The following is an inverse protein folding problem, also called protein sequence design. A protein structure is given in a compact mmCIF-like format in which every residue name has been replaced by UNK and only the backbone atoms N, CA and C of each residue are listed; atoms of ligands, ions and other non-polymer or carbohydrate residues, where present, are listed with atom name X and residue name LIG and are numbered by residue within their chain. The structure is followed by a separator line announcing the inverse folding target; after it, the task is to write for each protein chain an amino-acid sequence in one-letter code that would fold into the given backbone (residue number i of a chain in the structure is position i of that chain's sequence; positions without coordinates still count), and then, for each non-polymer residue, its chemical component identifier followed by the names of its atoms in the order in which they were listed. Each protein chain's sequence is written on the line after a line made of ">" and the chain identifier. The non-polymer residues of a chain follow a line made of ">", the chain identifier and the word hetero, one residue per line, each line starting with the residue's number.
data_IF_162898129185
#
_entry.id   IF_162898129185
#
_cell.length_a   1.000
_cell.length_b   1.000
_cell.length_c   1.000
_cell.angle_alpha   90.00
_cell.angle_beta   90.00
_cell.angle_gamma   90.00
#
_symmetry.space_group_name_H-M   'P 1'
#
loop_
_entity.id
_entity.type
_entity.pdbx_description
1 polymer ?
#
# COMPACT_ATOMS: atom_id res chain seq x y z
N UNK A 1 -20.34 9.17 7.46
CA UNK A 1 -20.36 8.53 7.32
C UNK A 1 -19.92 8.11 6.95
N UNK A 2 -19.89 8.07 7.00
CA UNK A 2 -19.91 7.25 6.90
C UNK A 2 -19.93 6.79 6.53
N UNK A 3 -19.52 6.65 7.02
CA UNK A 3 -19.75 5.89 6.52
C UNK A 3 -19.68 4.83 6.73
N UNK A 4 -19.80 5.43 7.03
CA UNK A 4 -20.26 4.09 6.51
C UNK A 4 -19.44 3.20 5.78
N UNK A 5 -18.79 3.10 4.97
CA UNK A 5 -18.21 1.85 3.90
C UNK A 5 -17.48 1.15 4.93
N UNK A 6 -15.80 1.97 5.61
CA UNK A 6 -14.89 1.18 6.53
C UNK A 6 -16.07 0.82 7.71
N UNK A 7 -17.57 0.92 7.87
CA UNK A 7 -17.63 0.17 9.19
C UNK A 7 -18.23 -1.03 9.16
N UNK A 8 -17.97 -1.75 7.60
CA UNK A 8 -18.11 -2.93 7.28
C UNK A 8 -16.46 -3.46 6.35
N UNK A 9 -15.75 -2.82 6.59
CA UNK A 9 -14.26 -2.97 6.56
C UNK A 9 -13.87 -4.49 6.84
N UNK A 10 -13.58 -5.80 5.77
CA UNK A 10 -13.51 -6.84 6.59
C UNK A 10 -12.37 -7.31 6.50
N UNK A 11 -11.09 -6.39 6.99
CA UNK A 11 -10.09 -6.52 6.84
C UNK A 11 -9.33 -5.49 7.71
N UNK A 12 -9.21 -6.08 9.01
CA UNK A 12 -8.55 -5.62 10.41
C UNK A 12 -7.12 -5.27 9.90
N UNK A 13 -6.39 -4.35 10.20
CA UNK A 13 -5.24 -3.89 10.48
C UNK A 13 -4.14 -5.13 10.09
N UNK A 14 -4.25 -6.36 10.97
CA UNK A 14 -3.02 -7.63 10.84
C UNK A 14 -3.63 -7.97 10.07
N UNK A 15 -4.55 -8.20 9.02
CA UNK A 15 -4.90 -8.73 8.15
C UNK A 15 -4.50 -8.31 6.88
N UNK A 16 -4.62 -7.09 6.59
CA UNK A 16 -4.57 -6.25 5.85
C UNK A 16 -2.47 -6.08 5.49
N UNK A 17 -1.85 -6.06 6.64
CA UNK A 17 -0.44 -6.47 7.23
C UNK A 17 -0.26 -7.30 6.63
N UNK A 18 -0.60 -8.83 6.74
CA UNK A 18 -0.29 -9.69 6.34
C UNK A 18 -0.65 -10.10 5.07
N UNK A 19 -1.69 -9.79 4.29
CA UNK A 19 -1.89 -9.78 3.18
C UNK A 19 -0.54 -8.67 2.26
N UNK A 20 -0.54 -7.90 2.39
CA UNK A 20 1.09 -7.13 2.16
C UNK A 20 1.85 -7.62 2.00
N UNK A 21 2.13 -8.39 3.36
CA UNK A 21 3.88 -9.08 3.31
C UNK A 21 3.43 -10.60 2.46
N UNK A 22 2.39 -11.11 2.23
CA UNK A 22 1.77 -12.33 1.61
C UNK A 22 2.58 -11.70 0.25
N UNK A 23 2.06 -10.87 -0.26
CA UNK A 23 2.11 -10.29 -1.63
C UNK A 23 3.56 -10.03 -2.28
N UNK A 24 3.92 -9.49 -1.15
CA UNK A 24 5.33 -9.04 -1.24
C UNK A 24 6.30 -10.21 -1.40
N UNK A 25 6.38 -11.54 -0.51
CA UNK A 25 7.04 -12.64 -0.75
C UNK A 25 6.90 -13.39 -2.02
N UNK A 26 4.70 -13.10 -2.42
CA UNK A 26 4.84 -13.86 -4.01
C UNK A 26 5.77 -13.37 -4.66
N UNK A 27 5.91 -11.73 -4.70
CA UNK A 27 6.42 -11.55 -6.08
C UNK A 27 8.29 -11.38 -6.19
N UNK A 28 8.31 -11.36 -5.07
CA UNK A 28 9.73 -12.09 -4.92
C UNK A 28 9.99 -13.37 -5.44
N UNK A 29 9.29 -14.04 -4.86
CA UNK A 29 9.86 -15.54 -5.24
C UNK A 29 9.73 -15.77 -6.77
N UNK A 30 8.63 -15.06 -7.47
CA UNK A 30 7.99 -15.51 -8.83
C UNK A 30 9.09 -14.85 -9.31
N UNK A 31 9.93 -13.82 -9.18
CA UNK A 31 10.98 -13.23 -10.00
C UNK A 31 12.25 -14.13 -9.14
N UNK A 32 12.25 -15.10 -8.79
CA UNK A 32 13.57 -15.75 -8.23
C UNK A 32 14.04 -15.01 -7.27
N UNK A 33 13.86 -13.92 -6.12
CA UNK A 33 15.21 -13.16 -6.09
C UNK A 33 15.15 -13.75 -4.48
N UNK A 34 16.49 -13.75 -3.97
CA UNK A 34 15.95 -13.80 -2.74
C UNK A 34 16.29 -13.02 -1.78
N UNK A 35 15.83 -12.66 -0.40
CA UNK A 35 15.87 -11.53 0.33
C UNK A 35 17.24 -10.68 0.23
N UNK A 36 18.34 -11.11 0.37
CA UNK A 36 19.50 -10.32 -0.17
C UNK A 36 19.75 -9.83 -1.39
N UNK A 37 19.28 -10.46 -2.47
CA UNK A 37 19.29 -9.56 -3.78
C UNK A 37 18.19 -8.56 -3.89
N UNK A 38 17.24 -8.62 -2.99
CA UNK A 38 16.37 -7.48 -2.74
C UNK A 38 16.52 -6.85 -2.19
N UNK A 39 17.29 -6.91 -1.02
CA UNK A 39 18.20 -5.51 -0.47
C UNK A 39 18.97 -4.92 -0.99
N UNK A 40 20.01 -5.37 -1.85
CA UNK A 40 20.59 -4.61 -2.57
C UNK A 40 19.53 -3.86 -3.48
N UNK A 41 19.24 -4.82 -3.95
CA UNK A 41 18.07 -3.95 -5.34
C UNK A 41 17.22 -2.28 -4.67
N UNK A 42 16.76 -2.91 -3.33
CA UNK A 42 16.12 -1.72 -2.85
C UNK A 42 16.50 -0.95 -2.01
N UNK A 43 18.24 -1.05 -1.12
CA UNK A 43 18.15 -0.69 0.21
C UNK A 43 17.72 -0.74 1.45
N UNK A 44 16.90 -1.45 1.09
CA UNK A 44 15.93 -2.01 2.57
C UNK A 44 17.14 -3.13 3.14
N UNK A 45 17.43 -3.25 4.56
CA UNK A 45 17.88 -4.03 4.96
C UNK A 45 17.63 -5.64 4.62
N UNK A 46 17.96 -7.03 4.35
CA UNK A 46 17.45 -8.13 4.48
C UNK A 46 17.31 -8.32 5.95
N UNK A 47 17.17 -7.83 6.69
CA UNK A 47 16.53 -8.34 8.18
C UNK A 47 15.21 -7.62 8.13
N UNK A 48 14.88 -6.56 7.65
CA UNK A 48 13.81 -5.52 7.45
C UNK A 48 12.48 -6.26 6.31
N UNK A 49 13.22 -7.44 5.62
CA UNK A 49 12.63 -7.65 4.56
C UNK A 49 11.99 -8.92 5.49
N UNK A 50 13.04 -10.01 5.99
CA UNK A 50 12.65 -11.09 6.70
C UNK A 50 11.55 -10.87 7.67
N UNK A 51 12.00 -9.31 8.50
CA UNK A 51 10.99 -8.81 9.14
C UNK A 51 9.48 -9.20 8.76
N UNK A 52 9.59 -8.49 8.16
CA UNK A 52 7.92 -8.24 6.99
C UNK A 52 7.34 -9.55 6.68
N UNK A 53 8.11 -10.10 6.17
CA UNK A 53 7.52 -11.41 5.79
C UNK A 53 7.01 -12.67 6.79
N UNK A 54 7.98 -12.34 7.65
CA UNK A 54 7.35 -13.09 8.85
C UNK A 54 6.68 -12.92 9.95
N UNK A 55 6.78 -11.47 10.44
CA UNK A 55 6.11 -10.32 11.23
C UNK A 55 5.04 -9.43 10.59
N UNK A 56 5.38 -9.27 9.62
CA UNK A 56 3.90 -8.56 9.05
C UNK A 56 4.13 -6.99 9.50
N UNK A 57 5.34 -6.13 9.66
CA UNK A 57 5.61 -4.67 10.16
C UNK A 57 6.75 -4.77 9.74
N UNK A 58 6.63 -3.31 9.10
CA UNK A 58 7.75 -2.44 8.10
C UNK A 58 7.20 -0.96 8.12
N UNK A 59 8.63 0.09 8.14
CA UNK A 59 7.90 1.14 7.61
C UNK A 59 7.84 0.91 6.28
N UNK A 60 6.98 2.48 6.30
CA UNK A 60 5.97 2.83 4.93
C UNK A 60 7.07 3.29 3.58
N UNK A 61 8.33 3.96 4.21
CA UNK A 61 9.46 4.63 3.34
C UNK A 61 10.12 3.00 2.44
N UNK A 62 10.34 1.93 4.14
CA UNK A 62 10.90 0.78 3.46
C UNK A 62 10.01 0.09 2.54
N UNK A 63 8.86 -0.20 2.47
CA UNK A 63 7.71 -0.73 2.05
C UNK A 63 7.74 -0.22 0.28
N UNK A 64 7.70 1.03 0.40
CA UNK A 64 7.76 1.67 -0.85
C UNK A 64 9.36 1.06 -1.83
N UNK A 65 10.36 1.40 -1.12
CA UNK A 65 11.52 0.81 -1.65
C UNK A 65 11.25 -0.61 -2.29
N UNK A 66 10.94 -1.31 -1.55
CA UNK A 66 10.63 -2.82 -1.93
C UNK A 66 9.64 -2.68 -3.14
N UNK A 67 8.32 -2.25 -2.94
CA UNK A 67 7.59 -2.43 -4.00
C UNK A 67 8.03 -1.51 -5.48
N UNK A 68 9.24 -0.28 -5.49
CA UNK A 68 9.63 0.00 -6.41
C UNK A 68 10.76 -0.96 -7.18
N UNK A 69 11.26 -1.46 -6.30
CA UNK A 69 12.56 -2.78 -6.57
C UNK A 69 12.02 -3.63 -7.73
N UNK A 70 10.27 -4.06 -7.08
CA UNK A 70 9.57 -5.41 -7.76
C UNK A 70 9.09 -4.88 -8.86
N UNK A 71 9.12 -2.89 -9.34
CA UNK A 71 8.05 -2.77 -10.45
C UNK A 71 6.88 -2.25 -10.33
N UNK A 72 6.83 -1.82 -8.88
CA UNK A 72 5.30 -1.43 -8.60
C UNK A 72 5.26 0.23 -8.54
N UNK A 73 6.23 0.72 -8.88
CA UNK A 73 5.92 2.24 -8.57
C UNK A 73 5.09 2.87 -9.29
N UNK A 74 4.20 2.38 -10.57
CA UNK A 74 3.21 2.75 -11.01
C UNK A 74 1.88 2.68 -9.67
N UNK A 75 2.15 1.69 -9.29
CA UNK A 75 0.78 0.95 -8.47
C UNK A 75 0.94 1.79 -6.90
N UNK A 76 2.06 2.11 -6.73
CA UNK A 76 2.09 3.24 -5.14
C UNK A 76 1.85 4.30 -5.47
N UNK A 77 1.65 4.92 -6.80
CA UNK A 77 1.62 6.34 -6.86
C UNK A 77 0.48 6.49 -7.18
N UNK A 78 -0.10 4.96 -7.34
CA UNK A 78 -1.85 5.37 -7.76
C UNK A 78 -2.74 5.17 -6.48
N UNK A 79 -2.21 4.71 -5.38
CA UNK A 79 -2.68 4.33 -4.14
C UNK A 79 -3.32 5.61 -3.66
N UNK A 80 -4.66 5.86 -3.69
CA UNK A 80 -5.67 6.80 -2.63
C UNK A 80 -5.72 8.25 -3.90
N UNK A 81 -5.50 7.76 -5.20
CA UNK A 81 -4.90 9.22 -6.08
C UNK A 81 -6.47 9.23 -6.34
N UNK A 82 -7.46 8.80 -6.44
CA UNK A 82 -8.73 8.73 -7.09
C UNK A 82 -9.76 8.59 -5.82
N UNK A 83 -10.67 9.66 -5.58
CA UNK A 83 -11.77 9.54 -5.45
C UNK A 83 -12.31 8.85 -4.77
N UNK A 84 -13.22 7.92 -3.79
CA UNK A 84 -14.30 6.72 -4.49
C UNK A 84 -15.37 7.58 -3.70
N UNK A 85 -16.58 7.05 -3.71
CA UNK A 85 -17.49 7.53 -4.03
C UNK A 85 -18.88 6.70 -3.73
N UNK A 86 -20.04 7.09 -3.39
CA UNK A 86 -20.90 5.55 -3.69
C UNK A 86 -22.07 6.06 -4.22
N UNK A 87 -22.16 7.60 -4.14
CA UNK A 87 -23.83 8.50 -4.65
C UNK A 87 -23.44 9.52 -5.41
N UNK A 88 -24.14 9.80 -6.21
CA UNK A 88 -23.48 11.25 -7.18
C UNK A 88 -23.27 12.37 -6.58
N UNK A 89 -24.33 12.29 -5.26
CA UNK A 89 -23.72 13.64 -4.69
C UNK A 89 -23.02 13.74 -3.81
N UNK A 90 -22.27 12.71 -3.44
CA UNK A 90 -20.82 12.14 -2.97
C UNK A 90 -20.01 12.94 -3.95
N UNK A 91 -20.08 12.39 -5.29
CA UNK A 91 -18.75 12.64 -6.53
C UNK A 91 -19.06 14.20 -6.52
N UNK A 92 -20.08 14.91 -6.62
CA UNK A 92 -20.40 16.21 -6.78
C UNK A 92 -19.57 16.89 -5.89
N UNK A 93 -19.60 16.72 -4.96
CA UNK A 93 -19.51 17.19 -3.44
C UNK A 93 -17.28 16.96 -3.58
N UNK A 94 -17.36 16.07 -4.01
CA UNK A 94 -15.89 15.86 -4.13
C UNK A 94 -15.24 16.44 -5.04
N UNK A 95 -16.10 16.74 -6.27
CA UNK A 95 -15.32 17.67 -7.35
C UNK A 95 -15.26 19.25 -6.95
N UNK A 96 -16.51 19.54 -6.10
CA UNK A 96 -16.40 21.04 -5.98
C UNK A 96 -15.49 21.08 -4.70
N UNK A 97 -14.80 20.27 -3.51
CA UNK A 97 -13.98 20.33 -2.81
C UNK A 97 -12.52 20.64 -3.51
N UNK A 98 -12.30 19.73 -4.74
CA UNK A 98 -11.04 19.91 -5.40
C UNK A 98 -10.93 21.05 -5.92
N UNK A 99 -11.69 22.24 -5.76
CA UNK A 99 -11.41 23.83 -5.91
C UNK A 99 -11.31 25.30 -4.56
N UNK A 100 -10.86 24.03 -3.67
CA UNK A 100 -11.14 24.50 -2.68
C UNK A 100 -9.47 24.87 -2.44
N UNK A 101 -8.94 26.25 -1.88
CA UNK A 101 -7.54 26.00 -1.38
C UNK A 101 -7.74 25.17 -0.17
N UNK A 102 -6.53 24.62 -0.04
CA UNK A 102 -5.63 23.64 1.23
C UNK A 102 -6.61 24.09 2.29
N UNK A 103 -6.31 23.09 3.36
CA UNK A 103 -6.71 23.20 4.37
C UNK A 103 -8.11 23.73 5.06
N UNK A 104 -9.36 23.45 3.83
CA UNK A 104 -10.32 23.67 4.58
C UNK A 104 -11.12 22.43 4.36
#
# INVERSE_FOLDING_TARGET
>A
MMQNGYIFDPYPLQVAMQRLAENLKARRLEKKISTKSLSEMSGVPASSIQRFELKHSISLESYVKLAKALGYSEDIMQLLSEPKYDTMEELLEIQKNKTRKRGV
#
